data_IF_710766795722
#
_entry.id   IF_710766795722
#
_cell.length_a   1.000
_cell.length_b   1.000
_cell.length_c   1.000
_cell.angle_alpha   90.00
_cell.angle_beta   90.00
_cell.angle_gamma   90.00
#
_symmetry.space_group_name_H-M   'P 1'
#
loop_
_entity.id
_entity.type
_entity.pdbx_description
1 polymer ?
2 non-polymer ?
3 water ?
#
# COMPACT_ATOMS: atom_id res chain seq x y z
N UNK A 6 -6.94 7.20 30.42
CA UNK A 6 -5.82 6.95 29.52
C UNK A 6 -4.94 8.19 29.45
N UNK A 7 -3.63 7.98 29.48
CA UNK A 7 -2.66 9.08 29.44
C UNK A 7 -2.28 9.36 27.99
N UNK A 8 -2.42 10.62 27.58
CA UNK A 8 -2.14 11.03 26.22
C UNK A 8 -1.19 12.22 26.21
N UNK A 9 -0.33 12.28 25.20
CA UNK A 9 0.44 13.48 24.95
C UNK A 9 -0.51 14.61 24.57
N UNK A 10 -0.42 15.78 25.22
CA UNK A 10 -1.28 16.90 24.77
C UNK A 10 -1.03 17.30 23.35
N UNK A 11 0.17 17.05 22.84
CA UNK A 11 0.53 17.39 21.48
C UNK A 11 1.80 16.64 21.10
N UNK A 12 1.93 16.36 19.81
CA UNK A 12 3.16 15.79 19.29
C UNK A 12 3.36 16.29 17.86
N UNK A 13 4.59 16.21 17.39
CA UNK A 13 4.95 16.67 16.06
C UNK A 13 5.12 15.49 15.12
N UNK A 14 4.74 15.71 13.86
CA UNK A 14 4.71 14.64 12.87
C UNK A 14 5.20 15.19 11.54
N UNK A 15 6.29 14.63 11.02
CA UNK A 15 6.78 14.94 9.69
C UNK A 15 6.37 13.80 8.76
N UNK A 16 5.65 14.15 7.69
CA UNK A 16 5.10 13.16 6.77
C UNK A 16 5.94 13.16 5.50
N UNK A 17 6.32 11.96 5.04
CA UNK A 17 6.96 11.76 3.75
C UNK A 17 5.95 11.05 2.86
N UNK A 18 5.71 11.59 1.67
CA UNK A 18 4.82 10.99 0.70
C UNK A 18 5.65 10.55 -0.50
N UNK A 19 5.73 9.25 -0.70
CA UNK A 19 6.51 8.69 -1.79
C UNK A 19 6.51 7.18 -1.71
N UNK A 20 7.20 6.56 -2.67
CA UNK A 20 7.34 5.11 -2.69
C UNK A 20 8.73 4.70 -3.12
N UNK A 21 9.73 5.53 -2.82
CA UNK A 21 11.10 5.21 -3.18
C UNK A 21 11.64 4.12 -2.25
N UNK A 22 12.42 3.21 -2.80
CA UNK A 22 13.01 2.15 -2.00
C UNK A 22 14.03 2.74 -1.03
N UNK A 23 13.91 2.37 0.25
CA UNK A 23 14.83 2.78 1.29
C UNK A 23 15.67 1.58 1.71
N UNK A 24 16.82 1.34 1.08
CA UNK A 24 17.55 0.09 1.35
C UNK A 24 17.81 -0.17 2.83
N UNK A 25 18.27 0.82 3.58
CA UNK A 25 18.61 0.59 4.98
C UNK A 25 17.39 0.17 5.79
N UNK A 26 16.24 0.77 5.51
CA UNK A 26 15.01 0.40 6.21
C UNK A 26 14.67 -1.07 5.95
N UNK A 27 14.63 -1.47 4.68
CA UNK A 27 14.32 -2.85 4.34
C UNK A 27 15.34 -3.79 4.97
N UNK A 28 16.61 -3.40 4.99
CA UNK A 28 17.66 -4.24 5.53
C UNK A 28 17.62 -4.34 7.06
N UNK A 29 16.79 -3.54 7.72
CA UNK A 29 16.72 -3.54 9.18
C UNK A 29 15.55 -4.36 9.72
N UNK A 30 14.78 -5.02 8.85
CA UNK A 30 13.65 -5.81 9.31
C UNK A 30 14.13 -7.01 10.12
N UNK A 31 13.46 -7.25 11.24
CA UNK A 31 13.82 -8.35 12.12
C UNK A 31 12.57 -9.12 12.53
N UNK A 32 12.67 -10.43 12.74
CA UNK A 32 11.53 -11.16 13.30
C UNK A 32 11.15 -10.64 14.67
N UNK A 33 9.85 -10.59 14.94
CA UNK A 33 9.34 -10.14 16.21
C UNK A 33 8.94 -8.69 16.25
N UNK A 34 9.24 -7.91 15.21
CA UNK A 34 8.84 -6.52 15.18
C UNK A 34 7.33 -6.38 15.20
N UNK A 35 6.85 -5.41 15.96
CA UNK A 35 5.43 -5.12 16.01
C UNK A 35 4.99 -4.39 14.73
N UNK A 36 3.67 -4.32 14.54
CA UNK A 36 3.15 -3.60 13.38
C UNK A 36 3.47 -2.11 13.48
N UNK A 37 3.43 -1.55 14.69
CA UNK A 37 3.83 -0.16 14.87
C UNK A 37 5.28 0.05 14.47
N UNK A 38 6.15 -0.94 14.77
CA UNK A 38 7.56 -0.80 14.44
C UNK A 38 7.80 -0.85 12.94
N UNK A 39 7.11 -1.77 12.25
CA UNK A 39 7.28 -1.87 10.80
C UNK A 39 6.73 -0.62 10.12
N UNK A 40 5.63 -0.06 10.64
CA UNK A 40 5.06 1.14 10.04
C UNK A 40 6.05 2.30 10.05
N UNK A 41 6.75 2.50 11.17
CA UNK A 41 7.71 3.60 11.26
C UNK A 41 8.97 3.34 10.45
N UNK A 42 9.25 2.07 10.12
CA UNK A 42 10.47 1.73 9.40
C UNK A 42 10.26 1.79 7.88
N UNK A 43 9.21 1.13 7.38
CA UNK A 43 8.95 1.05 5.94
C UNK A 43 7.94 2.07 5.46
N UNK A 44 6.99 2.45 6.30
CA UNK A 44 5.93 3.36 5.92
C UNK A 44 4.57 2.70 6.00
N UNK A 45 3.54 3.53 5.88
CA UNK A 45 2.17 3.08 5.95
C UNK A 45 1.74 2.54 4.58
N UNK A 46 1.51 1.22 4.45
CA UNK A 46 1.14 0.68 3.14
C UNK A 46 -0.24 1.15 2.72
N UNK A 47 -0.56 0.89 1.45
CA UNK A 47 -1.84 1.31 0.90
C UNK A 47 -2.90 0.32 1.39
N UNK A 48 -3.25 0.45 2.67
CA UNK A 48 -4.26 -0.39 3.32
C UNK A 48 -5.14 0.50 4.17
N UNK A 49 -6.45 0.27 4.12
CA UNK A 49 -7.37 1.05 4.94
C UNK A 49 -7.04 0.88 6.42
N UNK A 50 -6.87 -0.35 6.88
CA UNK A 50 -6.62 -0.66 8.28
C UNK A 50 -5.45 -1.65 8.37
N UNK A 51 -4.24 -1.11 8.45
CA UNK A 51 -3.06 -1.97 8.56
C UNK A 51 -2.96 -2.62 9.92
N UNK A 52 -3.42 -1.93 10.98
CA UNK A 52 -3.28 -2.46 12.33
C UNK A 52 -3.93 -3.84 12.48
N UNK A 53 -4.98 -4.11 11.70
CA UNK A 53 -5.74 -5.33 11.83
C UNK A 53 -5.78 -6.12 10.52
N UNK A 54 -4.71 -6.02 9.74
CA UNK A 54 -4.48 -6.87 8.58
C UNK A 54 -3.12 -7.55 8.77
N UNK A 55 -3.08 -8.86 8.57
CA UNK A 55 -1.88 -9.64 8.85
C UNK A 55 -0.91 -9.70 7.67
N UNK A 56 -1.31 -9.22 6.50
CA UNK A 56 -0.42 -9.16 5.34
C UNK A 56 -0.45 -7.76 4.75
N UNK A 57 0.72 -7.17 4.55
CA UNK A 57 0.86 -5.88 3.89
C UNK A 57 1.71 -6.05 2.64
N UNK A 58 1.37 -5.31 1.60
CA UNK A 58 2.09 -5.36 0.33
C UNK A 58 2.58 -3.97 -0.03
N UNK A 59 3.85 -3.87 -0.38
CA UNK A 59 4.47 -2.63 -0.81
C UNK A 59 4.92 -2.75 -2.26
N UNK A 60 4.87 -1.62 -2.97
CA UNK A 60 5.48 -1.50 -4.30
C UNK A 60 6.39 -0.28 -4.26
N UNK A 61 7.70 -0.52 -4.34
CA UNK A 61 8.68 0.54 -4.28
C UNK A 61 9.24 0.84 -5.67
N UNK A 62 9.74 2.06 -5.82
CA UNK A 62 10.38 2.51 -7.06
C UNK A 62 11.85 2.82 -6.80
N UNK A 63 12.69 2.47 -7.77
CA UNK A 63 14.09 2.86 -7.77
C UNK A 63 14.30 3.81 -8.94
N UNK A 64 14.55 5.08 -8.64
CA UNK A 64 14.67 6.12 -9.66
C UNK A 64 16.05 6.75 -9.60
N UNK A 65 16.60 7.03 -10.77
CA UNK A 65 17.88 7.72 -10.89
C UNK A 65 17.75 8.76 -11.99
N UNK A 66 18.19 9.99 -11.70
CA UNK A 66 18.02 11.13 -12.59
C UNK A 66 16.55 11.47 -12.82
N UNK A 67 15.68 11.06 -11.90
CA UNK A 67 14.26 11.35 -12.02
C UNK A 67 13.49 10.39 -12.90
N UNK A 68 14.02 9.19 -13.14
CA UNK A 68 13.38 8.22 -14.02
C UNK A 68 13.29 6.90 -13.27
N UNK A 69 12.08 6.36 -13.16
CA UNK A 69 11.88 5.08 -12.49
C UNK A 69 12.57 3.99 -13.30
N UNK A 70 13.58 3.36 -12.71
CA UNK A 70 14.37 2.35 -13.40
C UNK A 70 13.86 0.93 -13.15
N UNK A 71 13.31 0.67 -11.98
CA UNK A 71 12.76 -0.65 -11.69
C UNK A 71 11.81 -0.53 -10.50
N UNK A 72 10.90 -1.48 -10.41
CA UNK A 72 9.93 -1.54 -9.32
C UNK A 72 10.20 -2.76 -8.46
N UNK A 73 10.10 -2.57 -7.15
CA UNK A 73 10.38 -3.62 -6.17
C UNK A 73 9.13 -3.85 -5.33
N UNK A 74 8.75 -5.11 -5.17
CA UNK A 74 7.60 -5.48 -4.37
C UNK A 74 8.08 -6.09 -3.06
N UNK A 75 7.35 -5.80 -1.98
CA UNK A 75 7.64 -6.37 -0.67
C UNK A 75 6.33 -6.79 -0.03
N UNK A 76 6.33 -7.97 0.58
CA UNK A 76 5.19 -8.48 1.34
C UNK A 76 5.69 -8.87 2.72
N UNK A 77 4.99 -8.38 3.75
CA UNK A 77 5.31 -8.71 5.13
C UNK A 77 4.12 -9.42 5.73
N UNK A 78 4.39 -10.45 6.54
CA UNK A 78 3.37 -11.24 7.19
C UNK A 78 3.49 -11.12 8.70
N UNK A 79 2.36 -11.02 9.38
CA UNK A 79 2.32 -10.91 10.83
C UNK A 79 1.53 -12.07 11.42
N UNK A 80 1.96 -12.51 12.61
CA UNK A 80 1.24 -13.51 13.38
C UNK A 80 1.34 -13.11 14.85
N UNK A 81 0.19 -13.06 15.52
CA UNK A 81 0.12 -12.59 16.90
C UNK A 81 0.70 -11.19 17.05
N UNK A 82 0.57 -10.37 16.00
CA UNK A 82 0.94 -8.98 16.06
C UNK A 82 2.41 -8.69 15.83
N UNK A 83 3.22 -9.68 15.44
CA UNK A 83 4.64 -9.46 15.20
C UNK A 83 5.01 -10.03 13.83
N UNK A 84 6.13 -9.53 13.30
CA UNK A 84 6.59 -9.88 11.97
C UNK A 84 7.23 -11.27 11.98
N UNK A 85 6.92 -12.07 10.97
CA UNK A 85 7.41 -13.45 10.90
C UNK A 85 7.95 -13.83 9.54
N UNK A 86 7.62 -13.13 8.45
CA UNK A 86 8.02 -13.57 7.13
C UNK A 86 8.00 -12.39 6.17
N UNK A 87 8.88 -12.45 5.15
CA UNK A 87 8.95 -11.43 4.12
C UNK A 87 9.11 -12.11 2.77
N UNK A 88 8.51 -11.49 1.74
CA UNK A 88 8.65 -11.94 0.37
C UNK A 88 8.82 -10.72 -0.54
N UNK A 89 9.28 -10.97 -1.75
CA UNK A 89 9.37 -9.92 -2.74
C UNK A 89 10.81 -9.56 -3.06
N UNK A 90 11.02 -9.05 -4.27
CA UNK A 90 12.36 -8.73 -4.75
C UNK A 90 12.92 -7.44 -4.16
N UNK A 91 12.14 -6.71 -3.34
CA UNK A 91 12.69 -5.55 -2.66
C UNK A 91 13.78 -5.95 -1.69
N UNK A 92 13.71 -7.15 -1.13
CA UNK A 92 14.73 -7.61 -0.19
C UNK A 92 16.08 -7.73 -0.88
N UNK A 93 16.13 -8.39 -2.03
CA UNK A 93 17.40 -8.58 -2.73
C UNK A 93 17.88 -7.28 -3.35
N UNK A 94 16.95 -6.48 -3.90
CA UNK A 94 17.33 -5.19 -4.48
C UNK A 94 17.90 -4.24 -3.43
N UNK A 95 17.38 -4.31 -2.20
CA UNK A 95 17.92 -3.47 -1.13
C UNK A 95 19.31 -3.91 -0.74
N UNK A 96 19.53 -5.22 -0.61
CA UNK A 96 20.85 -5.73 -0.23
C UNK A 96 21.88 -5.41 -1.30
N UNK A 97 21.49 -5.46 -2.58
CA UNK A 97 22.42 -5.15 -3.65
C UNK A 97 22.78 -3.66 -3.68
N UNK A 98 21.83 -2.79 -3.33
CA UNK A 98 22.13 -1.36 -3.28
C UNK A 98 23.06 -1.02 -2.13
N UNK A 99 22.87 -1.66 -0.98
CA UNK A 99 23.75 -1.43 0.16
C UNK A 99 25.16 -1.90 -0.13
N UNK A 100 25.30 -3.07 -0.76
CA UNK A 100 26.63 -3.57 -1.10
C UNK A 100 27.27 -2.73 -2.21
N UNK A 101 26.46 -2.18 -3.11
CA UNK A 101 27.00 -1.30 -4.14
C UNK A 101 27.52 -0.01 -3.53
N UNK A 102 26.83 0.50 -2.50
CA UNK A 102 27.33 1.68 -1.79
C UNK A 102 28.64 1.38 -1.08
N UNK A 103 28.78 0.17 -0.54
CA UNK A 103 30.04 -0.22 0.10
C UNK A 103 31.17 -0.30 -0.91
N UNK A 104 30.93 -0.97 -2.05
CA UNK A 104 31.96 -1.09 -3.07
C UNK A 104 32.40 0.28 -3.59
N UNK A 105 31.49 1.26 -3.58
CA UNK A 105 31.85 2.59 -4.04
C UNK A 105 32.70 3.34 -3.02
N UNK A 106 32.56 3.00 -1.74
CA UNK A 106 33.43 3.60 -0.72
C UNK A 106 34.87 3.17 -0.92
N UNK A 107 35.09 1.97 -1.44
CA UNK A 107 36.42 1.45 -1.71
C UNK A 107 36.94 1.80 -3.09
N UNK A 108 36.19 2.60 -3.84
CA UNK A 108 36.58 2.99 -5.19
C UNK A 108 36.70 1.75 -6.09
N UNK B 7 12.39 18.45 25.16
CA UNK B 7 11.08 18.75 24.63
C UNK B 7 10.01 17.94 25.36
N UNK B 8 8.89 18.60 25.71
CA UNK B 8 7.80 17.91 26.39
C UNK B 8 6.99 17.04 25.45
N UNK B 9 7.02 17.34 24.15
CA UNK B 9 6.21 16.63 23.18
C UNK B 9 7.09 15.85 22.20
N UNK B 10 6.77 14.60 21.90
CA UNK B 10 7.61 13.81 21.01
C UNK B 10 7.46 14.25 19.57
N UNK B 11 8.32 13.68 18.72
CA UNK B 11 8.35 14.01 17.31
C UNK B 11 8.66 12.74 16.53
N UNK B 12 7.87 12.46 15.50
CA UNK B 12 8.00 11.24 14.73
C UNK B 12 8.05 11.55 13.25
N UNK B 13 8.65 10.63 12.50
CA UNK B 13 8.69 10.69 11.04
C UNK B 13 7.89 9.51 10.51
N UNK B 14 6.90 9.80 9.67
CA UNK B 14 6.04 8.78 9.09
C UNK B 14 6.03 8.92 7.57
N UNK B 15 6.22 7.81 6.88
CA UNK B 15 6.15 7.77 5.42
C UNK B 15 4.81 7.20 5.01
N UNK B 16 4.10 7.92 4.14
CA UNK B 16 2.84 7.46 3.57
C UNK B 16 3.10 7.01 2.15
N UNK B 17 2.84 5.74 1.86
CA UNK B 17 3.21 5.14 0.59
C UNK B 17 2.31 5.68 -0.51
N UNK B 18 2.91 6.14 -1.60
CA UNK B 18 2.20 6.66 -2.75
C UNK B 18 1.96 5.54 -3.76
N UNK B 19 0.88 5.69 -4.52
CA UNK B 19 0.53 4.72 -5.55
C UNK B 19 -0.94 4.37 -5.58
N UNK B 20 -1.36 3.67 -6.63
CA UNK B 20 -2.73 3.17 -6.77
C UNK B 20 -3.75 4.27 -6.47
N UNK B 21 -3.61 5.40 -7.16
CA UNK B 21 -4.55 6.50 -6.98
C UNK B 21 -5.91 6.11 -7.53
N UNK B 22 -6.96 6.51 -6.81
CA UNK B 22 -8.32 6.14 -7.19
C UNK B 22 -8.66 6.67 -8.58
N UNK B 23 -9.21 5.79 -9.42
CA UNK B 23 -9.75 6.18 -10.71
C UNK B 23 -11.27 6.19 -10.62
N UNK B 24 -11.90 7.34 -10.36
CA UNK B 24 -13.36 7.32 -10.09
C UNK B 24 -14.17 6.72 -11.23
N UNK B 25 -13.83 7.03 -12.48
CA UNK B 25 -14.58 6.50 -13.61
C UNK B 25 -14.52 4.98 -13.65
N UNK B 26 -13.35 4.41 -13.36
CA UNK B 26 -13.22 2.96 -13.37
C UNK B 26 -14.10 2.31 -12.30
N UNK B 27 -14.10 2.88 -11.09
CA UNK B 27 -14.87 2.31 -10.00
C UNK B 27 -16.37 2.49 -10.25
N UNK B 28 -16.77 3.67 -10.70
CA UNK B 28 -18.18 3.92 -11.01
C UNK B 28 -18.65 3.16 -12.24
N UNK B 29 -17.76 2.44 -12.93
CA UNK B 29 -18.13 1.69 -14.12
C UNK B 29 -18.54 0.26 -13.81
N UNK B 30 -18.25 -0.25 -12.62
CA UNK B 30 -18.58 -1.62 -12.27
C UNK B 30 -20.10 -1.81 -12.23
N UNK B 31 -20.57 -2.89 -12.86
CA UNK B 31 -21.98 -3.21 -12.91
C UNK B 31 -22.17 -4.70 -12.69
N UNK B 32 -23.26 -5.10 -12.05
CA UNK B 32 -23.53 -6.54 -11.91
C UNK B 32 -23.63 -7.22 -13.26
N UNK B 33 -23.11 -8.45 -13.33
CA UNK B 33 -23.10 -9.22 -14.55
C UNK B 33 -21.80 -9.16 -15.33
N UNK B 34 -20.91 -8.23 -15.01
CA UNK B 34 -19.61 -8.18 -15.65
C UNK B 34 -18.79 -9.42 -15.30
N UNK B 35 -18.13 -9.98 -16.31
CA UNK B 35 -17.24 -11.10 -16.08
C UNK B 35 -16.03 -10.66 -15.26
N UNK B 36 -15.33 -11.64 -14.70
CA UNK B 36 -14.05 -11.35 -14.04
C UNK B 36 -13.09 -10.67 -15.01
N UNK B 37 -13.07 -11.12 -16.27
CA UNK B 37 -12.18 -10.52 -17.26
C UNK B 37 -12.49 -9.04 -17.44
N UNK B 38 -13.77 -8.66 -17.43
CA UNK B 38 -14.14 -7.26 -17.52
C UNK B 38 -13.52 -6.45 -16.38
N UNK B 39 -13.64 -6.94 -15.15
CA UNK B 39 -13.11 -6.20 -14.01
C UNK B 39 -11.59 -6.10 -14.10
N UNK B 40 -10.94 -7.11 -14.67
CA UNK B 40 -9.50 -7.02 -14.86
C UNK B 40 -9.14 -5.90 -15.82
N UNK B 41 -9.89 -5.79 -16.92
CA UNK B 41 -9.61 -4.73 -17.89
C UNK B 41 -9.90 -3.35 -17.31
N UNK B 42 -10.86 -3.25 -16.39
CA UNK B 42 -11.19 -1.97 -15.79
C UNK B 42 -10.23 -1.58 -14.68
N UNK B 43 -9.89 -2.53 -13.81
CA UNK B 43 -9.17 -2.23 -12.57
C UNK B 43 -7.78 -2.83 -12.50
N UNK B 44 -7.43 -3.76 -13.38
CA UNK B 44 -6.22 -4.54 -13.22
C UNK B 44 -6.41 -5.63 -12.19
N UNK B 45 -5.41 -6.49 -12.09
CA UNK B 45 -5.50 -7.63 -11.19
C UNK B 45 -5.33 -7.18 -9.74
N UNK B 46 -6.03 -7.81 -8.80
CA UNK B 46 -5.76 -7.56 -7.38
C UNK B 46 -4.45 -8.21 -6.96
N UNK B 47 -4.01 -7.86 -5.76
CA UNK B 47 -2.74 -8.38 -5.26
C UNK B 47 -2.92 -9.81 -4.75
N UNK B 48 -3.99 -10.05 -4.00
CA UNK B 48 -4.24 -11.38 -3.47
C UNK B 48 -4.95 -12.24 -4.52
N UNK B 49 -4.51 -13.49 -4.64
CA UNK B 49 -5.09 -14.40 -5.62
C UNK B 49 -5.08 -15.84 -5.10
N UNK B 50 -5.31 -16.01 -3.80
CA UNK B 50 -5.32 -17.34 -3.20
C UNK B 50 -6.68 -17.99 -3.38
N UNK B 51 -6.98 -19.02 -2.59
CA UNK B 51 -8.25 -19.72 -2.73
C UNK B 51 -9.41 -18.89 -2.21
N UNK B 52 -9.24 -18.31 -1.01
CA UNK B 52 -10.31 -17.51 -0.41
C UNK B 52 -10.63 -16.27 -1.24
N UNK B 53 -9.70 -15.82 -2.09
CA UNK B 53 -9.89 -14.62 -2.90
C UNK B 53 -10.09 -14.95 -4.38
N UNK B 54 -10.61 -16.14 -4.68
CA UNK B 54 -10.92 -16.48 -6.06
C UNK B 54 -12.20 -15.77 -6.52
N UNK B 55 -13.20 -15.71 -5.65
CA UNK B 55 -14.45 -15.00 -5.94
C UNK B 55 -14.60 -13.74 -5.09
N UNK B 56 -13.54 -13.29 -4.43
CA UNK B 56 -13.56 -12.08 -3.62
C UNK B 56 -12.26 -11.34 -3.89
N UNK B 57 -12.33 -10.27 -4.68
CA UNK B 57 -11.15 -9.50 -5.06
C UNK B 57 -11.10 -8.21 -4.25
N UNK B 58 -9.96 -7.98 -3.61
CA UNK B 58 -9.74 -6.80 -2.78
C UNK B 58 -8.86 -5.81 -3.51
N UNK B 59 -9.26 -4.55 -3.49
CA UNK B 59 -8.47 -3.44 -4.00
C UNK B 59 -8.38 -2.35 -2.95
N UNK B 60 -7.26 -1.62 -2.96
CA UNK B 60 -7.11 -0.46 -2.11
C UNK B 60 -6.49 0.66 -2.92
N UNK B 61 -7.03 1.87 -2.76
CA UNK B 61 -6.62 3.03 -3.54
C UNK B 61 -6.25 4.18 -2.61
N UNK B 62 -5.35 5.03 -3.11
CA UNK B 62 -5.06 6.29 -2.44
C UNK B 62 -5.98 7.38 -2.96
N UNK B 63 -6.43 8.24 -2.04
CA UNK B 63 -7.27 9.38 -2.39
C UNK B 63 -6.53 10.65 -1.98
N UNK B 64 -6.29 11.52 -2.95
CA UNK B 64 -5.49 12.72 -2.74
C UNK B 64 -6.32 13.96 -3.00
N UNK B 65 -6.02 15.03 -2.26
CA UNK B 65 -6.62 16.33 -2.46
C UNK B 65 -5.60 17.39 -2.12
N UNK B 66 -5.37 18.31 -3.06
CA UNK B 66 -4.50 19.45 -2.81
C UNK B 66 -3.09 19.00 -2.43
N UNK B 67 -2.61 17.94 -3.07
CA UNK B 67 -1.26 17.47 -2.86
C UNK B 67 -1.06 16.62 -1.63
N UNK B 68 -2.12 16.24 -0.92
CA UNK B 68 -2.02 15.45 0.30
C UNK B 68 -2.81 14.16 0.10
N UNK B 69 -2.22 13.05 0.51
CA UNK B 69 -2.94 11.78 0.59
C UNK B 69 -3.84 11.85 1.81
N UNK B 70 -5.15 11.78 1.60
CA UNK B 70 -6.12 12.00 2.66
C UNK B 70 -6.75 10.72 3.17
N UNK B 71 -6.82 9.68 2.34
CA UNK B 71 -7.61 8.51 2.70
C UNK B 71 -7.18 7.33 1.85
N UNK B 72 -7.16 6.14 2.46
CA UNK B 72 -7.03 4.88 1.76
C UNK B 72 -8.42 4.29 1.58
N UNK B 73 -8.85 4.14 0.33
CA UNK B 73 -10.21 3.75 0.00
C UNK B 73 -10.21 2.31 -0.49
N UNK B 74 -10.97 1.45 0.17
CA UNK B 74 -10.98 0.03 -0.13
C UNK B 74 -12.17 -0.34 -1.02
N UNK B 75 -11.98 -1.41 -1.79
CA UNK B 75 -13.01 -1.92 -2.68
C UNK B 75 -12.96 -3.44 -2.66
N UNK B 76 -14.13 -4.07 -2.56
CA UNK B 76 -14.25 -5.53 -2.62
C UNK B 76 -15.25 -5.88 -3.69
N UNK B 77 -14.89 -6.82 -4.56
CA UNK B 77 -15.75 -7.28 -5.64
C UNK B 77 -16.04 -8.76 -5.42
N UNK B 78 -17.32 -9.11 -5.43
CA UNK B 78 -17.76 -10.48 -5.23
C UNK B 78 -18.25 -11.07 -6.53
N UNK B 79 -17.93 -12.34 -6.77
CA UNK B 79 -18.28 -13.02 -8.01
C UNK B 79 -19.01 -14.32 -7.71
N UNK B 80 -19.88 -14.70 -8.62
CA UNK B 80 -20.51 -16.01 -8.61
C UNK B 80 -20.70 -16.46 -10.05
N UNK B 81 -20.21 -17.65 -10.37
CA UNK B 81 -20.27 -18.16 -11.74
C UNK B 81 -19.51 -17.26 -12.71
N UNK B 82 -18.44 -16.64 -12.24
CA UNK B 82 -17.58 -15.84 -13.08
C UNK B 82 -18.08 -14.43 -13.38
N UNK B 83 -19.21 -14.01 -12.81
CA UNK B 83 -19.74 -12.68 -13.06
C UNK B 83 -19.89 -11.94 -11.73
N UNK B 84 -19.82 -10.62 -11.81
CA UNK B 84 -19.90 -9.78 -10.63
C UNK B 84 -21.31 -9.77 -10.08
N UNK B 85 -21.44 -10.01 -8.77
CA UNK B 85 -22.74 -10.07 -8.12
C UNK B 85 -22.98 -8.84 -7.24
N UNK B 86 -21.95 -8.34 -6.56
CA UNK B 86 -22.11 -7.13 -5.77
C UNK B 86 -20.74 -6.56 -5.43
N UNK B 87 -20.74 -5.30 -4.99
CA UNK B 87 -19.53 -4.60 -4.58
C UNK B 87 -19.78 -3.90 -3.26
N UNK B 88 -18.71 -3.70 -2.50
CA UNK B 88 -18.78 -2.96 -1.25
C UNK B 88 -17.43 -2.30 -0.99
N UNK B 89 -17.45 -1.27 -0.16
CA UNK B 89 -16.25 -0.58 0.25
C UNK B 89 -16.39 0.94 0.12
N UNK B 90 -15.43 1.63 0.73
CA UNK B 90 -15.44 3.09 0.73
C UNK B 90 -15.27 3.65 -0.68
N UNK B 91 -14.56 2.92 -1.56
CA UNK B 91 -14.25 3.46 -2.88
C UNK B 91 -15.50 3.77 -3.69
N UNK B 92 -16.59 3.03 -3.44
CA UNK B 92 -17.81 3.27 -4.21
C UNK B 92 -18.36 4.66 -3.94
N UNK B 93 -18.55 5.00 -2.67
CA UNK B 93 -18.96 6.36 -2.33
C UNK B 93 -17.87 7.37 -2.68
N UNK B 94 -16.61 6.99 -2.51
CA UNK B 94 -15.51 7.89 -2.79
C UNK B 94 -15.50 8.31 -4.25
N UNK B 95 -15.80 7.36 -5.15
CA UNK B 95 -15.84 7.68 -6.58
C UNK B 95 -17.13 8.40 -6.95
N UNK B 96 -18.25 8.01 -6.34
CA UNK B 96 -19.53 8.66 -6.64
C UNK B 96 -19.46 10.15 -6.34
N UNK B 97 -19.02 10.50 -5.13
CA UNK B 97 -18.94 11.91 -4.74
C UNK B 97 -17.81 12.64 -5.45
N UNK B 98 -16.78 11.92 -5.90
CA UNK B 98 -15.70 12.57 -6.64
C UNK B 98 -16.16 12.99 -8.04
N UNK B 99 -17.01 12.16 -8.67
CA UNK B 99 -17.56 12.53 -9.97
C UNK B 99 -18.63 13.60 -9.85
N UNK B 100 -19.45 13.52 -8.79
CA UNK B 100 -20.48 14.54 -8.58
C UNK B 100 -19.86 15.90 -8.28
N UNK B 101 -18.69 15.92 -7.63
CA UNK B 101 -17.99 17.18 -7.37
C UNK B 101 -17.30 17.70 -8.62
N UNK B 102 -16.93 16.81 -9.54
CA UNK B 102 -16.31 17.24 -10.79
C UNK B 102 -17.32 17.84 -11.77
N UNK B 103 -18.61 17.59 -11.58
CA UNK B 103 -19.64 18.15 -12.44
C UNK B 103 -20.01 19.56 -12.01
X LIG C 1 -14.13 7.45 3.12
#
# INVERSE_FOLDING_TARGET
GSVERVSLFPSYKLKIIQGNELEPRAVAALRPGMTKDQVLLLLGSPILRDAFHTDRWDYTFNTSRNGIIKERSNLTVYFENGVLVRTEGDALQNAAEALRAKQNADKQ
GSVERVSLFPSYKLKIIQGNELEPRAVAALRPGMTKDQVLLLLGSPILRDAFHTDRWDYTFNTSRNGIIKERSNLTVYFENGVLVRTEGDALQNAAEALRAKQNADKQ
ZN ZN
#
